data_IF_154978157175
#
_entry.id   IF_154978157175
#
_cell.length_a   1.000
_cell.length_b   1.000
_cell.length_c   1.000
_cell.angle_alpha   90.00
_cell.angle_beta   90.00
_cell.angle_gamma   90.00
#
_symmetry.space_group_name_H-M   'P 1'
#
loop_
_entity.id
_entity.type
_entity.pdbx_description
1 polymer ?
#
# COMPACT_ATOMS: atom_id res chain seq x y z
N UNK A 1 15.60 -3.08 -10.17
CA UNK A 1 15.75 -2.00 -9.43
C UNK A 1 15.08 -0.30 -10.06
N UNK A 2 13.88 0.00 -10.47
CA UNK A 2 13.41 0.84 -10.31
C UNK A 2 11.73 1.15 -10.81
N UNK A 3 11.36 0.39 -10.62
CA UNK A 3 9.16 -0.23 -10.63
C UNK A 3 8.31 0.83 -10.22
N UNK A 4 9.29 1.57 -9.04
CA UNK A 4 8.20 2.98 -8.77
C UNK A 4 8.86 4.57 -9.80
N UNK A 5 9.62 4.46 -10.36
CA UNK A 5 10.03 5.39 -11.63
C UNK A 5 8.92 5.30 -12.13
N UNK A 6 8.22 4.46 -12.60
CA UNK A 6 7.38 4.60 -14.26
C UNK A 6 5.96 4.83 -13.12
N UNK A 7 5.60 4.99 -12.08
CA UNK A 7 4.45 4.93 -11.66
C UNK A 7 4.66 6.81 -11.29
N UNK A 8 3.43 7.06 -11.58
CA UNK A 8 2.86 8.63 -11.59
C UNK A 8 2.65 8.48 -9.90
N UNK A 9 3.89 9.42 -9.17
CA UNK A 9 4.18 9.59 -7.84
C UNK A 9 2.54 9.80 -7.04
N UNK A 10 1.53 10.62 -8.17
CA UNK A 10 0.55 11.01 -7.30
C UNK A 10 -0.78 9.85 -7.25
N UNK A 11 -0.47 8.84 -8.09
CA UNK A 11 -1.61 7.77 -8.08
C UNK A 11 -0.89 6.90 -7.36
N UNK A 12 0.44 6.76 -7.12
CA UNK A 12 0.85 6.20 -5.57
C UNK A 12 0.30 6.83 -4.44
N UNK A 13 0.10 8.10 -4.33
CA UNK A 13 -0.13 9.08 -3.04
C UNK A 13 -1.73 8.58 -3.06
N UNK A 14 -2.57 9.07 -4.03
CA UNK A 14 -4.06 8.95 -4.48
C UNK A 14 -4.41 7.33 -3.48
N UNK A 15 -3.72 6.47 -4.46
CA UNK A 15 -4.28 4.59 -3.75
C UNK A 15 -3.93 4.67 -2.63
N UNK A 16 -2.90 5.11 -1.60
CA UNK A 16 -2.40 5.29 0.00
C UNK A 16 -3.60 5.92 0.69
N UNK A 17 -3.96 7.19 0.47
CA UNK A 17 -4.31 8.05 0.75
C UNK A 17 -5.63 7.61 0.80
N UNK A 18 -6.27 6.28 0.00
CA UNK A 18 -7.59 5.91 -0.39
C UNK A 18 -7.91 5.03 0.34
N UNK A 19 -7.10 4.43 1.91
CA UNK A 19 -6.74 3.34 2.81
C UNK A 19 -6.75 4.03 4.21
N UNK A 20 -7.98 3.99 4.53
CA UNK A 20 -7.93 4.36 6.26
C UNK A 20 -7.28 3.94 7.15
N UNK A 21 -6.64 2.27 6.95
CA UNK A 21 -6.06 1.81 7.82
C UNK A 21 -4.78 2.37 7.56
N UNK A 22 -4.12 3.00 6.53
CA UNK A 22 -2.42 3.68 6.43
C UNK A 22 -2.82 5.37 7.38
N UNK A 23 -2.44 5.60 8.80
CA UNK A 23 -2.18 6.57 9.49
C UNK A 23 -1.47 7.74 8.63
N UNK A 24 0.44 7.22 8.53
CA UNK A 24 0.79 8.50 7.58
C UNK A 24 1.52 7.62 6.49
N UNK A 25 1.97 8.13 5.47
CA UNK A 25 2.91 7.86 4.85
C UNK A 25 4.06 8.57 4.07
N UNK A 26 5.34 8.25 3.73
CA UNK A 26 5.99 9.31 3.59
C UNK A 26 6.79 8.78 2.07
N UNK A 27 6.66 9.00 1.09
CA UNK A 27 7.36 8.44 -0.53
C UNK A 27 8.92 9.21 -0.17
N UNK A 28 10.40 8.50 -0.20
CA UNK A 28 11.88 9.19 -0.45
C UNK A 28 11.55 9.21 -1.99
N UNK A 29 11.67 9.93 -2.88
CA UNK A 29 12.16 10.07 -4.47
C UNK A 29 13.72 9.77 -4.69
N UNK A 30 14.28 10.03 -4.06
CA UNK A 30 15.76 9.82 -3.84
C UNK A 30 16.40 8.56 -3.59
N UNK A 31 15.60 7.42 -2.93
CA UNK A 31 16.22 6.31 -3.23
C UNK A 31 15.37 5.20 -3.47
N UNK A 32 14.02 6.27 -4.05
CA UNK A 32 12.29 5.41 -4.90
C UNK A 32 11.82 4.15 -3.72
N UNK A 33 12.05 4.72 -2.22
CA UNK A 33 11.18 4.08 -1.42
C UNK A 33 10.12 5.06 -0.98
N UNK A 34 9.02 3.60 0.12
CA UNK A 34 8.36 4.49 0.40
C UNK A 34 8.31 3.80 1.75
N UNK A 35 7.93 4.81 3.15
CA UNK A 35 7.48 4.21 4.28
C UNK A 35 5.74 4.56 4.52
N UNK A 36 5.34 3.38 5.36
CA UNK A 36 3.64 3.55 5.41
C UNK A 36 3.97 2.92 6.90
N UNK A 37 2.96 3.88 7.85
CA UNK A 37 2.93 3.97 9.15
C UNK A 37 1.17 3.42 8.83
N UNK A 38 0.79 2.13 9.39
CA UNK A 38 -0.02 1.12 9.79
C UNK A 38 -0.96 1.13 10.91
N UNK A 39 -2.10 0.64 10.99
CA UNK A 39 -2.96 -0.09 12.01
C UNK A 39 -2.84 -2.08 11.94
N UNK A 40 -2.35 -1.97 12.41
CA UNK A 40 -1.44 -3.88 12.59
C UNK A 40 -2.55 -4.46 12.64
N UNK A 41 -3.83 -4.02 13.66
CA UNK A 41 -5.10 -4.87 14.15
C UNK A 41 -6.37 -4.63 12.84
N UNK A 42 -5.74 -3.47 11.31
CA UNK A 42 -6.48 -3.68 10.36
C UNK A 42 -5.98 -3.92 10.01
N UNK A 43 -4.78 -4.00 9.18
CA UNK A 43 -4.18 -4.76 8.16
C UNK A 43 -2.79 -5.49 8.76
N UNK A 44 -3.16 -6.85 8.19
CA UNK A 44 -1.83 -7.80 8.61
C UNK A 44 -0.38 -7.41 8.40
N UNK A 45 0.46 -7.61 9.14
CA UNK A 45 1.85 -7.32 8.74
C UNK A 45 2.14 -8.41 7.17
N UNK A 46 1.72 -9.65 7.42
CA UNK A 46 1.88 -10.41 6.00
C UNK A 46 1.19 -9.59 4.43
N UNK A 47 0.58 -8.81 4.79
CA UNK A 47 -0.42 -8.17 3.28
C UNK A 47 0.79 -7.45 3.03
N UNK A 48 1.28 -6.27 3.61
CA UNK A 48 2.13 -5.14 3.43
C UNK A 48 3.49 -5.75 3.37
N UNK A 49 3.86 -6.89 3.85
CA UNK A 49 5.29 -7.66 3.30
C UNK A 49 5.16 -7.68 1.80
N UNK A 50 4.20 -8.55 1.56
CA UNK A 50 3.54 -8.77 0.27
C UNK A 50 3.16 -7.72 -0.86
N UNK A 51 2.86 -6.84 -0.44
CA UNK A 51 2.66 -5.69 -1.58
C UNK A 51 4.48 -5.52 -1.90
N UNK A 52 5.51 -6.14 -0.88
CA UNK A 52 6.61 -5.59 -1.60
C UNK A 52 7.69 -6.49 -2.08
N UNK A 53 6.52 -7.32 -2.64
CA UNK A 53 6.80 -8.54 -3.05
C UNK A 53 8.16 -8.25 -4.48
N UNK A 54 8.91 -9.18 -4.85
CA UNK A 54 9.73 -9.11 -6.34
C UNK A 54 8.72 -9.94 -7.40
N UNK A 55 8.35 -10.82 -6.97
CA UNK A 55 7.20 -11.17 -7.48
C UNK A 55 5.38 -10.36 -7.57
N UNK A 56 5.67 -10.23 -9.24
CA UNK A 56 4.41 -9.49 -9.23
C UNK A 56 3.12 -9.90 -9.04
N UNK A 57 3.02 -11.25 -9.14
CA UNK A 57 1.29 -11.88 -8.84
C UNK A 57 1.53 -11.88 -7.63
N UNK A 58 2.30 -12.38 -6.69
CA UNK A 58 2.55 -11.72 -4.50
C UNK A 58 2.16 -10.87 -4.52
N UNK A 59 2.96 -9.46 -5.22
CA UNK A 59 2.20 -7.99 -5.29
C UNK A 59 0.69 -7.47 -5.51
N UNK A 60 0.37 -8.31 -6.84
CA UNK A 60 -1.04 -8.24 -7.02
C UNK A 60 -2.08 -8.72 -6.29
N UNK A 61 -2.04 -9.75 -5.57
CA UNK A 61 -2.89 -10.48 -4.77
C UNK A 61 -2.76 -9.71 -3.34
N UNK A 62 -1.78 -9.18 -3.19
CA UNK A 62 -1.59 -8.18 -1.92
C UNK A 62 -2.26 -7.22 -1.81
N UNK A 63 -2.34 -6.49 -3.34
CA UNK A 63 -3.28 -5.52 -3.52
C UNK A 63 -4.75 -5.76 -3.12
N UNK A 64 -5.37 -6.27 -4.16
CA UNK A 64 -6.96 -7.26 -4.12
C UNK A 64 -6.80 -7.09 -2.50
N UNK A 65 -5.77 -7.90 -1.09
CA UNK A 65 -6.44 -8.07 -0.68
C UNK A 65 -6.84 -7.00 0.48
N UNK A 66 -5.91 -6.11 0.20
CA UNK A 66 -5.82 -4.55 0.80
C UNK A 66 -7.18 -4.01 0.55
N UNK A 67 -7.45 -3.77 -0.86
CA UNK A 67 -8.96 -3.49 -1.42
C UNK A 67 -9.92 -3.98 -0.47
N UNK A 68 -9.78 -5.08 -0.07
CA UNK A 68 -11.30 -5.91 0.25
C UNK A 68 -11.19 -5.93 1.84
N UNK A 69 -9.70 -5.55 2.26
CA UNK A 69 -9.38 -5.29 4.31
C UNK A 69 -10.32 -3.64 3.96
N UNK A 70 -10.23 -2.90 3.06
CA UNK A 70 -10.44 -1.44 3.11
C UNK A 70 -12.15 -1.01 2.94
N UNK A 71 -12.53 -2.10 2.05
CA UNK A 71 -14.09 -1.53 1.93
C UNK A 71 -14.76 -2.68 2.86
N UNK A 72 -13.68 -3.52 3.41
CA UNK A 72 -14.73 -4.31 4.98
C UNK A 72 -14.55 -3.74 5.99
N UNK A 73 -13.51 -2.50 6.08
CA UNK A 73 -13.52 -1.72 7.31
C UNK A 73 -13.26 -0.41 7.12
N UNK A 74 -13.76 -0.15 5.88
CA UNK A 74 -14.01 1.36 5.47
C UNK A 74 -15.44 1.40 5.40
N UNK A 75 -16.57 0.82 5.49
CA UNK A 75 -17.70 0.71 5.18
C UNK A 75 -18.47 0.97 6.94
N UNK A 76 -18.21 1.89 7.19
CA UNK A 76 -18.88 2.83 7.85
C UNK A 76 -18.86 4.41 7.97
N UNK A 77 -19.85 4.35 6.71
CA UNK A 77 -20.52 5.69 6.50
C UNK A 77 -21.52 5.78 7.38
#
# INVERSE_FOLDING_TARGET
MAHLARFNAQEIEDGLASVPAFKSYRLNHATNSILIEYDASVVPPAVINALFSEADAEAEKACVALGQLVETNGVNR
#
